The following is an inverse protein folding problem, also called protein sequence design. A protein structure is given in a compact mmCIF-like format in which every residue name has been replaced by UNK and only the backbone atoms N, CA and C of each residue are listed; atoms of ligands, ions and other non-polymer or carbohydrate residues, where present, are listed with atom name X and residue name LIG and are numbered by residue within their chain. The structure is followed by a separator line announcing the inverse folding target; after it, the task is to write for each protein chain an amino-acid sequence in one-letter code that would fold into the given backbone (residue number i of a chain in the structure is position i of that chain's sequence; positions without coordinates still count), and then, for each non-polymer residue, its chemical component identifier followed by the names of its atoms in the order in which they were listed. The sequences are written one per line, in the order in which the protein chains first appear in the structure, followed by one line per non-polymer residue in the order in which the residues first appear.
data_IF_498420107279
#
_entry.id   IF_498420107279
#
_cell.length_a   1.000
_cell.length_b   1.000
_cell.length_c   1.000
_cell.angle_alpha   90.00
_cell.angle_beta   90.00
_cell.angle_gamma   90.00
#
_symmetry.space_group_name_H-M   'P 1'
#
loop_
_entity.id
_entity.type
_entity.pdbx_description
1 polymer ?
#
# COMPACT_ATOMS: atom_id res chain seq x y z
N UNK A 1 12.21 -7.84 14.05
CA UNK A 1 12.34 -7.29 12.40
C UNK A 1 13.44 -6.55 12.42
N UNK A 2 14.01 -6.70 11.34
CA UNK A 2 15.15 -6.36 11.13
C UNK A 2 15.52 -5.77 9.30
N UNK A 3 16.13 -4.46 9.03
CA UNK A 3 15.76 -4.22 7.46
C UNK A 3 17.15 -4.67 6.96
N UNK A 4 17.48 -4.94 5.45
CA UNK A 4 18.22 -4.83 4.92
C UNK A 4 18.03 -4.75 3.49
N UNK A 5 19.32 -4.12 2.94
CA UNK A 5 19.18 -3.89 1.55
C UNK A 5 19.46 -4.73 0.20
N UNK A 6 18.25 -4.68 -0.16
CA UNK A 6 18.65 -5.84 -1.79
C UNK A 6 18.38 -5.18 -2.70
N UNK A 7 19.13 -5.45 -3.32
CA UNK A 7 19.49 -4.78 -5.02
C UNK A 7 18.10 -5.24 -5.78
N UNK A 8 17.21 -5.21 -6.52
CA UNK A 8 15.98 -5.72 -7.23
C UNK A 8 15.98 -5.37 -8.36
N UNK A 9 17.14 -4.76 -9.11
CA UNK A 9 16.87 -4.22 -10.88
C UNK A 9 18.29 -3.82 -11.37
N UNK A 10 18.92 -4.25 -12.06
CA UNK A 10 19.95 -4.29 -12.89
C UNK A 10 19.94 -2.85 -13.70
N UNK A 11 20.60 -2.17 -14.64
CA UNK A 11 20.83 -0.88 -14.60
C UNK A 11 20.02 -0.63 -15.99
N UNK A 12 19.62 -1.66 -16.88
CA UNK A 12 18.59 -1.98 -17.93
C UNK A 12 17.18 -1.48 -17.43
N UNK A 13 16.42 -2.23 -15.59
CA UNK A 13 15.57 -1.72 -15.42
C UNK A 13 14.79 -3.49 -15.45
N UNK A 14 15.25 -4.63 -15.68
CA UNK A 14 14.92 -5.13 -15.48
C UNK A 14 15.29 -6.14 -14.24
N UNK A 15 14.59 -6.90 -13.57
CA UNK A 15 13.82 -7.73 -12.19
C UNK A 15 15.50 -8.80 -12.20
N UNK A 16 16.60 -8.84 -10.83
CA UNK A 16 17.30 -9.50 -10.94
C UNK A 16 17.02 -10.83 -10.48
N UNK A 17 17.74 -11.94 -10.67
CA UNK A 17 17.66 -13.36 -9.92
C UNK A 17 17.21 -13.25 -9.18
N UNK A 18 15.91 -14.22 -8.93
CA UNK A 18 14.81 -14.56 -7.60
C UNK A 18 14.34 -13.44 -7.19
N UNK A 19 14.55 -12.48 -7.73
CA UNK A 19 13.01 -11.09 -7.58
C UNK A 19 12.20 -11.03 -8.57
N UNK A 20 10.71 -11.08 -8.50
CA UNK A 20 9.85 -10.53 -9.34
C UNK A 20 8.98 -9.52 -8.34
N UNK A 21 8.87 -8.39 -9.72
CA UNK A 21 8.19 -7.26 -8.67
C UNK A 21 6.34 -7.30 -10.13
N UNK A 22 5.68 -6.81 -9.35
CA UNK A 22 4.69 -6.27 -9.94
C UNK A 22 3.71 -5.02 -9.61
N UNK A 23 3.29 -4.47 -10.60
CA UNK A 23 1.82 -3.43 -10.26
C UNK A 23 1.05 -4.00 -9.31
N UNK A 24 0.47 -2.72 -8.62
CA UNK A 24 -1.10 -3.08 -7.28
C UNK A 24 -2.11 -2.74 -8.77
N UNK A 25 -1.74 -2.01 -10.14
CA UNK A 25 -2.43 -1.57 -10.78
C UNK A 25 -3.63 -0.10 -10.26
N UNK A 26 -4.75 -0.43 -10.40
CA UNK A 26 -5.84 0.76 -9.97
C UNK A 26 -5.35 1.09 -8.55
N UNK A 27 -5.39 2.47 -8.35
CA UNK A 27 -5.67 2.88 -6.90
C UNK A 27 -6.88 3.82 -6.58
N UNK A 28 -7.44 3.98 -5.97
CA UNK A 28 -9.10 4.95 -5.38
C UNK A 28 -8.25 6.44 -5.43
N UNK A 29 -7.36 6.83 -5.44
CA UNK A 29 -6.56 7.73 -4.62
C UNK A 29 -5.30 8.75 -4.90
N UNK A 30 -4.62 7.82 -6.11
CA UNK A 30 -3.22 8.27 -6.04
C UNK A 30 -2.87 7.73 -7.53
N UNK A 31 -3.25 7.99 -8.71
CA UNK A 31 -3.03 7.99 -10.28
C UNK A 31 -1.84 8.44 -10.18
N UNK A 32 -0.73 7.49 -10.40
CA UNK A 32 0.55 7.66 -10.87
C UNK A 32 1.91 7.49 -10.20
N UNK A 33 0.91 6.95 -8.77
CA UNK A 33 2.06 5.88 -7.41
C UNK A 33 2.00 4.38 -8.04
N UNK A 34 3.17 4.41 -8.37
CA UNK A 34 3.91 2.84 -9.06
C UNK A 34 3.81 2.22 -7.75
N UNK A 35 3.45 1.85 -6.63
CA UNK A 35 3.08 1.35 -5.72
C UNK A 35 2.83 -0.62 -6.53
N UNK A 36 3.73 -1.42 -6.03
CA UNK A 36 3.74 -2.81 -6.40
C UNK A 36 4.01 -3.63 -5.66
N UNK A 37 4.24 -5.34 -6.07
CA UNK A 37 4.38 -6.37 -4.92
C UNK A 37 6.06 -6.32 -5.26
N UNK A 38 6.64 -7.15 -4.47
CA UNK A 38 7.79 -7.63 -4.59
C UNK A 38 8.13 -8.85 -3.77
N UNK A 39 8.18 -9.82 -4.90
CA UNK A 39 8.41 -11.48 -4.06
C UNK A 39 10.02 -11.94 -4.15
N UNK A 40 10.52 -12.33 -3.69
CA UNK A 40 11.99 -13.06 -3.15
C UNK A 40 11.79 -14.44 -3.13
N UNK A 41 12.51 -14.88 -4.48
CA UNK A 41 12.82 -16.23 -3.85
C UNK A 41 14.52 -17.20 -3.89
N UNK A 42 14.96 -17.47 -2.52
CA UNK A 42 15.83 -17.41 -2.01
C UNK A 42 16.99 -16.43 -2.94
N UNK A 43 16.85 -15.30 -2.64
CA UNK A 43 17.83 -14.10 -3.11
C UNK A 43 19.07 -13.93 -1.99
N UNK A 44 20.20 -14.36 -2.41
CA UNK A 44 21.18 -13.99 -1.75
C UNK A 44 21.57 -12.42 -1.23
N UNK A 45 22.32 -12.12 -0.42
CA UNK A 45 22.94 -10.78 -0.44
C UNK A 45 24.13 -11.00 0.86
N UNK A 46 25.00 -9.77 0.77
CA UNK A 46 25.87 -9.88 1.35
C UNK A 46 25.39 -9.46 3.11
N UNK A 47 26.60 -9.86 3.96
CA UNK A 47 26.31 -9.43 4.94
C UNK A 47 25.97 -8.41 5.52
N UNK A 48 26.88 -7.44 4.92
CA UNK A 48 26.94 -6.06 5.26
C UNK A 48 25.85 -5.53 4.75
N UNK A 49 24.90 -6.01 4.41
CA UNK A 49 23.66 -5.31 3.79
C UNK A 49 22.18 -5.41 4.87
N UNK A 50 22.71 -5.64 6.52
CA UNK A 50 21.71 -5.80 7.27
C UNK A 50 22.55 -4.35 7.41
N UNK A 51 20.77 -3.51 7.86
CA UNK A 51 21.17 -2.38 8.63
C UNK A 51 21.24 -2.68 9.94
N UNK A 52 22.32 -2.58 10.59
CA UNK A 52 22.71 -3.18 12.06
C UNK A 52 22.44 -2.06 13.25
N UNK A 53 22.13 -0.56 12.73
CA UNK A 53 22.44 0.32 13.79
C UNK A 53 21.92 0.06 15.12
N UNK A 54 20.75 -0.85 15.11
CA UNK A 54 19.78 -1.21 16.27
C UNK A 54 20.10 -2.80 17.06
N UNK A 55 20.91 -3.28 16.12
CA UNK A 55 21.20 -4.68 16.49
C UNK A 55 21.84 -5.37 15.02
N UNK A 56 22.93 -6.17 15.42
CA UNK A 56 23.27 -7.17 14.96
C UNK A 56 23.86 -8.11 14.83
N UNK A 57 24.43 -9.11 13.77
CA UNK A 57 24.40 -10.12 14.23
C UNK A 57 26.31 -10.53 14.07
N UNK A 58 26.29 -11.67 14.93
CA UNK A 58 27.93 -11.96 14.78
C UNK A 58 28.07 -12.72 13.15
N UNK A 59 29.74 -12.33 12.97
CA UNK A 59 30.42 -13.49 12.31
C UNK A 59 30.13 -14.58 12.59
N UNK A 60 29.92 -15.59 11.65
CA UNK A 60 29.79 -17.27 12.43
C UNK A 60 31.22 -17.46 12.66
N UNK A 61 31.68 -16.99 13.80
CA UNK A 61 33.14 -17.66 14.60
C UNK A 61 32.55 -18.83 15.67
N UNK A 62 32.92 -20.21 15.16
CA UNK A 62 32.69 -21.11 16.56
C UNK A 62 32.01 -21.10 17.49
N UNK A 63 32.98 -19.84 18.25
CA UNK A 63 32.46 -19.54 19.66
C UNK A 63 32.11 -17.98 19.52
N UNK A 64 30.89 -17.59 19.19
CA UNK A 64 30.47 -16.73 19.53
C UNK A 64 29.22 -16.44 20.84
N UNK A 65 30.28 -15.33 21.72
CA UNK A 65 29.31 -15.21 22.82
C UNK A 65 28.43 -14.26 22.98
N UNK A 66 26.80 -14.65 23.37
CA UNK A 66 25.95 -13.68 23.47
C UNK A 66 26.31 -12.08 23.52
N UNK A 67 26.42 -11.17 22.49
CA UNK A 67 25.95 -10.07 22.70
C UNK A 67 25.12 -9.50 23.13
N UNK A 68 24.94 -7.90 24.39
CA UNK A 68 23.64 -8.14 24.91
C UNK A 68 23.50 -7.11 23.82
N UNK A 69 22.48 -7.20 23.74
CA UNK A 69 21.53 -6.01 22.43
C UNK A 69 20.79 -4.70 23.58
N UNK A 70 21.56 -3.86 22.82
CA UNK A 70 20.26 -2.40 23.46
C UNK A 70 19.40 -2.54 23.30
N UNK A 71 18.09 -2.24 23.74
CA UNK A 71 17.21 -1.90 23.52
C UNK A 71 16.74 -0.46 23.12
N UNK A 72 16.60 -0.21 21.58
CA UNK A 72 16.83 0.48 20.85
C UNK A 72 15.13 0.58 20.42
N UNK A 73 14.62 2.05 20.92
CA UNK A 73 13.38 1.72 20.61
C UNK A 73 13.48 2.11 18.80
N UNK A 74 12.13 2.00 18.61
CA UNK A 74 11.87 2.28 16.81
C UNK A 74 11.08 3.53 16.99
N UNK A 75 12.02 4.37 16.67
CA UNK A 75 11.83 6.04 16.40
C UNK A 75 10.95 5.77 14.88
N UNK A 76 9.59 5.82 14.77
CA UNK A 76 9.22 6.43 13.22
C UNK A 76 9.31 7.93 13.44
N UNK A 77 9.71 8.21 11.90
CA UNK A 77 9.79 9.82 11.49
C UNK A 77 7.92 9.85 11.19
N UNK A 78 7.39 10.53 12.81
CA UNK A 78 6.63 10.40 12.61
C UNK A 78 5.98 12.07 12.98
N UNK A 79 6.90 13.08 11.94
CA UNK A 79 6.23 14.33 11.60
C UNK A 79 5.16 14.52 10.78
N UNK A 80 4.19 14.96 11.25
CA UNK A 80 3.20 15.14 10.39
C UNK A 80 3.59 15.54 9.32
N UNK A 81 3.83 14.98 8.10
CA UNK A 81 3.58 15.59 6.96
C UNK A 81 1.64 15.80 6.79
N UNK A 82 1.17 14.99 7.28
CA UNK A 82 -0.41 15.02 6.89
C UNK A 82 -1.37 16.28 7.27
N UNK A 83 -0.70 17.16 8.02
CA UNK A 83 -1.39 18.60 7.98
C UNK A 83 -0.87 19.56 7.52
N UNK A 84 0.21 19.32 6.05
CA UNK A 84 0.53 20.52 5.55
C UNK A 84 0.30 19.85 3.53
N UNK A 85 -1.27 19.04 4.00
CA UNK A 85 -1.95 19.00 2.71
C UNK A 85 -1.95 20.61 2.14
N UNK A 86 -1.59 20.96 1.20
CA UNK A 86 -1.97 22.54 0.56
C UNK A 86 -3.32 22.74 0.38
N UNK A 87 -3.71 24.33 0.77
CA UNK A 87 -4.90 24.65 0.69
C UNK A 87 -5.18 24.42 -0.90
N UNK A 88 -4.48 23.89 -1.64
CA UNK A 88 -4.64 23.81 -3.21
C UNK A 88 -5.77 22.49 -3.24
N UNK A 89 -5.91 21.68 -2.28
CA UNK A 89 -6.72 20.60 -2.30
C UNK A 89 -7.90 20.34 -2.10
N UNK A 90 -8.18 21.60 -1.36
CA UNK A 90 -9.40 21.85 -0.76
C UNK A 90 -10.26 22.97 -1.34
N UNK A 91 -9.47 23.62 -2.15
CA UNK A 91 -9.84 25.01 -3.32
C UNK A 91 -10.08 24.07 -4.54
N UNK A 92 -10.26 22.94 -4.74
CA UNK A 92 -10.80 22.25 -6.32
C UNK A 92 -12.70 22.36 -6.22
N UNK A 93 -13.13 23.10 -7.03
CA UNK A 93 -15.00 23.32 -7.09
C UNK A 93 -15.09 21.58 -7.48
N UNK A 94 -16.27 21.69 -6.70
CA UNK A 94 -16.81 20.20 -7.22
C UNK A 94 -17.38 20.00 -8.50
N UNK A 95 -16.76 18.54 -8.48
CA UNK A 95 -17.38 18.34 -10.50
C UNK A 95 -18.96 18.81 -10.60
N UNK A 96 -19.54 18.83 -11.63
CA UNK A 96 -20.65 19.31 -11.76
C UNK A 96 -21.78 18.76 -11.45
N UNK A 97 -22.03 18.25 -10.26
CA UNK A 97 -23.34 17.57 -9.19
C UNK A 97 -24.49 18.71 -9.53
N UNK A 98 -24.51 19.97 -9.43
CA UNK A 98 -25.18 20.47 -9.45
C UNK A 98 -26.41 20.55 -10.99
N UNK A 99 -25.69 20.36 -11.52
CA UNK A 99 -26.55 19.86 -13.01
C UNK A 99 -27.94 18.76 -12.55
N UNK A 100 -28.11 18.16 -11.76
CA UNK A 100 -28.83 16.56 -11.45
C UNK A 100 -29.76 17.09 -10.49
N UNK A 101 -30.09 17.97 -10.08
CA UNK A 101 -31.31 17.94 -9.09
C UNK A 101 -32.42 19.24 -10.04
N UNK A 102 -32.96 19.40 -11.06
CA UNK A 102 -34.09 19.78 -11.56
C UNK A 102 -34.05 19.27 -12.97
N UNK A 103 -35.07 18.05 -12.27
CA UNK A 103 -35.94 17.06 -13.23
C UNK A 103 -37.58 17.27 -12.74
N UNK A 104 -38.36 17.77 -12.79
CA UNK A 104 -39.82 17.58 -12.31
C UNK A 104 -40.31 16.50 -12.70
N UNK A 105 -40.44 15.74 -11.27
CA UNK A 105 -41.61 14.24 -11.48
C UNK A 105 -42.54 13.83 -11.61
N UNK A 106 -42.43 13.87 -13.16
CA UNK A 106 -43.85 13.09 -13.66
C UNK A 106 -44.17 11.62 -12.71
N UNK A 107 -45.18 12.49 -11.85
CA UNK A 107 -46.03 11.42 -11.22
C UNK A 107 -46.91 10.25 -11.72
N UNK A 108 -46.31 9.15 -11.30
CA UNK A 108 -46.73 7.55 -12.06
C UNK A 108 -47.39 7.32 -11.07
N UNK A 109 -48.97 7.42 -11.79
CA UNK A 109 -50.05 6.71 -10.68
C UNK A 109 -50.03 5.30 -10.81
N UNK A 110 -49.95 4.45 -9.72
CA UNK A 110 -50.27 3.45 -9.23
C UNK A 110 -51.63 2.62 -9.41
N UNK A 111 -51.85 2.02 -10.63
CA UNK A 111 -53.34 1.46 -10.47
C UNK A 111 -52.59 -0.27 -10.02
N UNK A 112 -53.35 -0.64 -8.76
CA UNK A 112 -53.17 -1.81 -8.17
C UNK A 112 -54.28 -2.73 -9.10
N UNK A 113 -53.92 -3.70 -9.50
CA UNK A 113 -54.44 -5.29 -9.68
C UNK A 113 -53.19 -6.71 -9.52
N UNK A 114 -54.18 -7.23 -8.56
CA UNK A 114 -53.25 -8.19 -7.80
C UNK A 114 -52.47 -9.49 -8.52
N UNK A 115 -51.50 -10.35 -7.86
CA UNK A 115 -51.07 -11.12 -7.43
C UNK A 115 -50.71 -12.70 -8.69
N UNK A 116 -50.29 -14.10 -8.11
CA UNK A 116 -49.34 -13.72 -6.91
C UNK A 116 -48.29 -14.82 -7.59
N UNK A 117 -47.50 -15.21 -6.72
CA UNK A 117 -46.38 -16.23 -6.19
C UNK A 117 -45.23 -16.65 -7.22
N UNK A 118 -43.79 -16.61 -6.87
CA UNK A 118 -43.09 -17.39 -6.18
C UNK A 118 -41.96 -17.53 -5.76
N UNK A 119 -41.80 -18.48 -4.31
CA UNK A 119 -40.63 -18.16 -3.15
C UNK A 119 -39.33 -18.07 -3.65
N UNK A 120 -38.46 -17.39 -2.96
CA UNK A 120 -37.08 -18.07 -2.42
C UNK A 120 -36.73 -18.28 -1.53
N UNK A 121 -36.03 -19.27 -0.87
CA UNK A 121 -35.91 -20.37 -0.08
C UNK A 121 -34.62 -19.35 0.45
N UNK A 122 -34.13 -19.76 2.11
CA UNK A 122 -33.17 -19.36 2.65
C UNK A 122 -31.79 -19.73 1.88
#
# INVERSE_FOLDING_TARGET
MHCFLVPIRDAEGNDLPGVTTSDCDYKGGLPGVDNGRIVFDQVRIPRENLLNRYGDVAPTEPTARRSKTPTAGFSPCSTPWSAAASPSVAARPPPLASRWTSRPDTRCSASSSAHPTTTAKC
#
